data_IF_018897148691
#
_entry.id   IF_018897148691
#
_cell.length_a   1.000
_cell.length_b   1.000
_cell.length_c   1.000
_cell.angle_alpha   90.00
_cell.angle_beta   90.00
_cell.angle_gamma   90.00
#
_symmetry.space_group_name_H-M   'P 1'
#
loop_
_entity.id
_entity.type
_entity.pdbx_description
1 polymer ?
#
# COMPACT_ATOMS: atom_id res chain seq x y z
N UNK A 1 -5.85 -26.69 23.83
CA UNK A 1 -7.55 -26.31 24.13
C UNK A 1 -7.97 -25.22 23.40
N UNK A 2 -8.68 -26.33 21.73
CA UNK A 2 -9.30 -25.26 21.23
C UNK A 2 -10.30 -24.64 20.82
N UNK A 3 -10.91 -23.52 20.80
CA UNK A 3 -12.28 -23.44 21.16
C UNK A 3 -11.99 -22.23 19.48
N UNK A 4 -12.96 -23.05 18.78
CA UNK A 4 -13.72 -22.76 17.55
C UNK A 4 -14.98 -21.63 17.78
N UNK A 5 -15.01 -20.76 17.00
CA UNK A 5 -15.85 -20.19 16.88
C UNK A 5 -16.75 -20.00 15.27
N UNK A 6 -18.17 -20.71 15.56
CA UNK A 6 -18.64 -20.81 14.05
C UNK A 6 -19.22 -19.09 14.03
N UNK A 7 -19.45 -18.82 13.38
CA UNK A 7 -20.91 -18.12 12.62
C UNK A 7 -20.80 -18.67 11.23
N UNK A 8 -22.24 -19.00 10.12
CA UNK A 8 -22.35 -19.73 9.28
C UNK A 8 -23.37 -18.58 9.44
N UNK A 9 -23.06 -17.86 7.74
CA UNK A 9 -24.24 -17.06 7.32
C UNK A 9 -24.64 -17.88 6.42
N UNK A 10 -26.38 -17.43 6.20
CA UNK A 10 -27.21 -18.73 5.27
C UNK A 10 -27.58 -17.90 4.06
N UNK A 11 -27.30 -19.00 2.58
CA UNK A 11 -27.88 -19.00 1.62
C UNK A 11 -29.22 -18.02 1.31
N UNK A 12 -29.00 -17.14 0.62
CA UNK A 12 -30.39 -16.18 0.23
C UNK A 12 -30.44 -16.70 -0.87
N UNK A 13 -32.08 -17.66 -1.38
CA UNK A 13 -32.09 -18.41 -2.48
C UNK A 13 -33.31 -16.85 -3.28
N UNK A 14 -32.90 -16.52 -4.19
CA UNK A 14 -34.08 -16.09 -4.94
C UNK A 14 -35.01 -16.68 -5.36
N UNK A 15 -36.19 -16.03 -5.52
CA UNK A 15 -37.34 -16.69 -5.75
C UNK A 15 -38.10 -16.02 -7.31
N UNK A 16 -37.97 -17.33 -8.25
CA UNK A 16 -38.57 -17.13 -9.69
C UNK A 16 -40.00 -16.72 -9.18
N UNK A 17 -40.53 -16.07 -10.35
CA UNK A 17 -41.89 -15.59 -11.12
C UNK A 17 -42.24 -16.54 -11.66
N UNK A 18 -43.31 -17.18 -11.26
CA UNK A 18 -44.48 -17.85 -12.44
C UNK A 18 -45.60 -17.15 -12.54
N UNK A 19 -46.01 -17.23 -13.82
CA UNK A 19 -47.65 -16.78 -14.13
C UNK A 19 -48.15 -18.18 -14.62
N UNK A 20 -49.48 -17.81 -13.97
CA UNK A 20 -50.66 -18.62 -14.51
C UNK A 20 -51.95 -17.85 -14.77
N UNK A 21 -52.48 -18.17 -15.80
CA UNK A 21 -53.85 -17.25 -16.82
C UNK A 21 -55.06 -18.22 -16.21
N UNK A 22 -56.31 -17.91 -16.23
CA UNK A 22 -57.58 -17.96 -16.74
C UNK A 22 -58.61 -18.39 -16.07
N UNK A 23 -59.55 -17.91 -16.12
CA UNK A 23 -61.49 -17.88 -15.67
C UNK A 23 -62.08 -17.86 -15.00
N UNK A 24 -63.10 -17.26 -13.81
CA UNK A 24 -64.31 -17.43 -14.67
C UNK A 24 -65.19 -16.31 -13.93
N UNK A 25 -66.00 -15.90 -15.18
CA UNK A 25 -67.72 -15.85 -14.58
C UNK A 25 -67.99 -14.27 -14.40
N UNK A 26 -69.11 -13.66 -14.58
CA UNK A 26 -69.36 -12.18 -13.89
C UNK A 26 -71.05 -12.56 -12.94
N UNK A 27 -71.04 -11.23 -12.45
CA UNK A 27 -72.55 -11.06 -12.16
C UNK A 27 -72.67 -9.37 -12.30
N UNK A 28 -73.37 -8.62 -13.00
CA UNK A 28 -73.84 -7.05 -12.75
C UNK A 28 -74.66 -6.85 -11.64
N UNK A 29 -74.59 -5.71 -10.90
CA UNK A 29 -75.61 -5.37 -10.66
C UNK A 29 -76.34 -4.78 -9.39
N UNK A 30 -76.56 -3.45 -8.82
CA UNK A 30 -77.67 -3.11 -7.65
C UNK A 30 -77.50 -3.03 -6.55
N UNK A 31 -76.82 -1.92 -5.73
CA UNK A 31 -77.85 -1.44 -4.77
C UNK A 31 -78.61 -2.09 -3.57
N UNK A 32 -78.06 -1.58 -2.25
CA UNK A 32 -79.02 -1.28 -0.83
C UNK A 32 -78.14 -0.67 0.13
N UNK A 33 -78.82 0.43 -0.10
CA UNK A 33 -78.19 1.34 1.34
C UNK A 33 -78.83 0.73 2.72
N UNK A 34 -77.78 0.62 3.77
CA UNK A 34 -78.75 0.13 5.03
C UNK A 34 -77.11 0.99 5.97
N UNK A 35 -77.56 1.84 6.74
CA UNK A 35 -76.70 2.10 7.87
C UNK A 35 -76.51 1.62 9.18
N UNK A 36 -75.77 0.82 9.59
CA UNK A 36 -75.50 0.36 10.85
C UNK A 36 -73.95 0.37 11.71
N UNK A 37 -74.37 1.60 12.20
CA UNK A 37 -73.43 1.92 13.15
C UNK A 37 -72.00 1.22 13.65
N UNK A 38 -71.10 2.13 13.71
CA UNK A 38 -69.24 2.07 13.75
C UNK A 38 -69.54 1.39 15.54
N UNK A 39 -68.77 0.56 15.31
CA UNK A 39 -68.07 0.03 16.63
C UNK A 39 -66.54 0.03 15.96
N UNK A 40 -65.81 1.06 16.71
CA UNK A 40 -64.26 1.40 15.99
C UNK A 40 -63.69 -0.04 16.91
N UNK A 41 -62.77 -0.90 16.30
CA UNK A 41 -62.13 -1.69 16.58
C UNK A 41 -60.65 -1.22 16.03
N UNK A 42 -60.15 -0.40 16.86
CA UNK A 42 -58.61 0.27 16.70
C UNK A 42 -57.94 -0.57 15.75
N UNK A 43 -57.33 -0.99 14.80
CA UNK A 43 -56.84 -1.86 13.74
C UNK A 43 -55.50 -0.82 14.18
N UNK A 44 -54.58 -1.44 14.99
CA UNK A 44 -53.36 -0.80 15.52
C UNK A 44 -52.05 -1.42 14.23
N UNK A 45 -52.14 0.35 13.53
CA UNK A 45 -51.74 -0.19 12.10
C UNK A 45 -50.05 -0.62 13.00
N UNK A 46 -49.77 -1.69 11.96
CA UNK A 46 -48.23 -2.14 11.92
C UNK A 46 -47.20 -1.40 12.13
N UNK A 47 -47.26 -0.09 11.43
CA UNK A 47 -46.51 1.24 11.69
C UNK A 47 -45.99 1.17 13.46
N UNK A 48 -47.24 1.21 13.87
CA UNK A 48 -46.39 1.75 15.21
C UNK A 48 -45.57 0.29 15.77
N UNK A 49 -45.62 -0.30 15.72
CA UNK A 49 -45.27 -1.70 15.70
C UNK A 49 -43.72 -1.56 15.45
N UNK A 50 -43.90 -1.39 14.24
CA UNK A 50 -42.09 -1.09 13.67
C UNK A 50 -41.13 0.04 14.18
N UNK A 51 -41.77 1.27 15.00
CA UNK A 51 -41.73 2.29 15.38
C UNK A 51 -41.34 1.70 16.85
N UNK A 52 -41.59 1.21 17.38
CA UNK A 52 -41.32 0.46 19.22
C UNK A 52 -40.71 -0.73 18.84
N UNK A 53 -40.37 -1.27 17.60
CA UNK A 53 -39.56 -2.02 17.52
C UNK A 53 -37.98 -1.56 17.60
N UNK A 54 -37.86 -0.30 16.81
CA UNK A 54 -36.83 0.64 15.85
C UNK A 54 -36.82 1.51 17.33
N UNK A 55 -37.66 2.17 18.55
CA UNK A 55 -37.35 2.68 19.20
C UNK A 55 -36.69 1.83 20.62
N UNK A 56 -37.08 0.83 20.36
CA UNK A 56 -36.77 -0.61 21.65
C UNK A 56 -34.75 -0.97 21.35
N UNK A 57 -35.38 -0.72 19.26
CA UNK A 57 -33.23 -1.51 19.32
C UNK A 57 -32.46 -0.44 19.43
N UNK A 58 -32.86 0.84 19.56
CA UNK A 58 -32.51 2.00 19.30
C UNK A 58 -31.70 2.08 20.99
N UNK A 59 -32.66 2.46 21.88
CA UNK A 59 -32.79 2.48 23.03
C UNK A 59 -31.58 1.45 23.61
N UNK A 60 -31.82 0.31 23.63
CA UNK A 60 -31.44 -0.91 24.08
C UNK A 60 -29.82 -0.79 23.19
N UNK A 61 -29.69 -0.38 22.45
CA UNK A 61 -28.02 -0.47 21.53
C UNK A 61 -27.58 1.49 22.14
N UNK A 62 -28.05 2.24 22.81
CA UNK A 62 -27.59 3.38 23.17
C UNK A 62 -27.74 2.84 24.81
N UNK A 63 -28.48 2.00 25.25
CA UNK A 63 -27.98 1.24 26.90
C UNK A 63 -27.00 0.56 26.84
N UNK A 64 -26.59 -0.56 26.20
CA UNK A 64 -25.37 -1.21 25.75
C UNK A 64 -24.30 -0.22 25.88
N UNK A 65 -24.39 0.22 24.81
CA UNK A 65 -23.03 1.68 23.95
C UNK A 65 -22.82 2.52 25.23
N UNK A 66 -24.00 2.51 25.77
CA UNK A 66 -23.59 3.27 27.66
C UNK A 66 -22.99 2.77 28.80
N UNK A 67 -23.29 1.58 28.53
CA UNK A 67 -22.98 0.29 29.49
C UNK A 67 -21.92 0.12 29.34
N UNK A 68 -21.38 -0.25 28.02
CA UNK A 68 -19.79 -0.08 27.32
C UNK A 68 -18.85 0.66 27.97
N UNK A 69 -19.27 2.09 27.47
CA UNK A 69 -18.67 3.36 28.28
C UNK A 69 -18.61 3.54 29.21
N UNK A 70 -19.14 3.02 30.48
CA UNK A 70 -19.05 3.20 32.20
C UNK A 70 -18.45 1.71 32.48
N UNK A 71 -17.88 0.86 31.25
CA UNK A 71 -17.77 0.10 31.91
C UNK A 71 -16.11 0.11 32.19
N UNK A 72 -15.26 0.46 33.21
CA UNK A 72 -14.27 0.88 33.41
C UNK A 72 -13.29 -0.58 32.92
N UNK A 73 -12.66 -0.33 31.90
CA UNK A 73 -11.84 -1.44 31.38
C UNK A 73 -11.49 -2.20 32.43
N UNK A 74 -11.07 -1.86 33.79
CA UNK A 74 -10.67 -2.03 35.04
C UNK A 74 -11.36 -3.29 36.11
N UNK A 75 -12.42 -3.61 35.12
CA UNK A 75 -13.54 -4.73 35.80
C UNK A 75 -13.30 -5.82 35.15
N UNK A 76 -13.05 -6.11 33.96
CA UNK A 76 -12.48 -6.76 33.29
C UNK A 76 -10.43 -6.98 33.32
N UNK A 77 -10.36 -7.88 34.18
CA UNK A 77 -8.77 -7.50 34.42
C UNK A 77 -7.73 -7.89 33.16
N UNK A 78 -8.03 -7.49 32.27
CA UNK A 78 -7.00 -7.23 31.09
C UNK A 78 -6.63 -5.51 31.81
N UNK A 79 -5.64 -5.80 31.93
CA UNK A 79 -4.47 -4.71 32.37
C UNK A 79 -4.12 -4.65 30.58
N UNK A 80 -4.67 -3.51 29.84
CA UNK A 80 -3.81 -3.06 28.57
C UNK A 80 -1.98 -3.25 28.96
N UNK A 81 -1.89 -3.85 27.89
CA UNK A 81 0.06 -3.81 27.98
C UNK A 81 0.34 -2.81 27.55
N UNK A 82 0.80 -2.58 29.22
CA UNK A 82 2.04 -1.49 29.39
C UNK A 82 2.99 -1.52 28.20
N UNK A 83 3.06 0.00 27.32
CA UNK A 83 3.83 0.38 25.91
C UNK A 83 5.30 -0.12 26.45
N UNK A 84 5.64 0.16 25.76
CA UNK A 84 7.48 -0.50 25.27
C UNK A 84 8.27 0.71 25.99
N UNK A 85 7.67 2.01 25.63
CA UNK A 85 8.16 3.25 26.13
C UNK A 85 8.17 3.69 27.70
N UNK A 86 6.85 3.15 28.05
CA UNK A 86 6.86 3.18 29.82
C UNK A 86 7.34 2.14 30.94
N UNK A 87 7.75 0.95 29.71
CA UNK A 87 8.66 -0.16 30.30
C UNK A 87 10.12 0.43 30.47
N UNK A 88 10.64 0.76 29.34
CA UNK A 88 11.86 1.27 29.14
C UNK A 88 12.46 2.60 30.35
N UNK A 89 11.11 3.37 30.41
CA UNK A 89 11.41 4.83 31.47
C UNK A 89 11.41 3.83 32.79
N UNK A 90 11.00 3.02 33.15
CA UNK A 90 11.13 2.36 34.75
C UNK A 90 12.27 1.38 34.95
N UNK A 91 12.40 1.33 33.11
CA UNK A 91 14.24 0.29 33.39
C UNK A 91 15.26 2.07 33.10
N UNK A 92 15.21 2.90 33.54
CA UNK A 92 15.97 3.87 33.67
C UNK A 92 16.68 4.31 32.16
N UNK A 93 16.22 4.00 31.31
CA UNK A 93 16.84 4.22 29.83
C UNK A 93 16.42 5.18 28.99
N UNK A 94 16.95 6.17 28.48
CA UNK A 94 17.12 7.34 28.53
C UNK A 94 17.96 7.83 26.28
N UNK A 95 17.43 8.68 26.06
CA UNK A 95 18.27 8.79 24.70
C UNK A 95 19.44 9.13 24.93
N UNK A 96 20.59 8.29 23.86
CA UNK A 96 21.52 8.99 23.80
C UNK A 96 22.22 9.04 22.42
N UNK A 97 21.78 8.35 21.55
CA UNK A 97 22.31 8.28 20.23
C UNK A 97 21.07 8.74 18.90
N UNK A 98 21.25 10.02 18.45
CA UNK A 98 20.03 10.61 17.20
C UNK A 98 19.72 9.34 16.70
N UNK A 99 18.64 9.50 15.83
CA UNK A 99 17.59 7.85 15.29
C UNK A 99 17.59 8.95 13.68
N UNK A 100 17.43 7.93 12.90
CA UNK A 100 16.91 8.71 11.76
C UNK A 100 16.27 7.64 11.39
N UNK A 101 14.88 7.80 11.03
CA UNK A 101 13.74 7.21 10.48
C UNK A 101 13.85 6.90 9.00
N UNK A 102 14.10 6.09 8.25
CA UNK A 102 13.97 5.78 6.59
C UNK A 102 12.56 5.29 6.48
N UNK A 103 11.99 5.96 6.14
CA UNK A 103 10.49 5.14 5.33
C UNK A 103 10.73 4.07 4.02
N UNK A 104 9.72 2.75 4.05
CA UNK A 104 9.80 2.14 3.21
C UNK A 104 8.45 2.82 2.12
N UNK A 105 8.31 2.08 0.85
CA UNK A 105 7.46 2.63 -0.21
C UNK A 105 5.92 2.81 0.53
N UNK A 106 5.19 3.72 -0.32
CA UNK A 106 3.59 4.02 0.24
C UNK A 106 4.01 4.97 1.52
N UNK A 107 4.48 4.87 2.77
CA UNK A 107 4.89 4.92 3.72
C UNK A 107 4.99 6.95 4.23
N UNK A 108 5.51 7.10 3.29
CA UNK A 108 5.69 8.69 3.45
C UNK A 108 4.41 10.08 2.69
N UNK A 109 3.68 10.82 3.18
CA UNK A 109 2.92 11.38 2.69
C UNK A 109 3.72 12.40 1.63
N UNK A 110 2.73 12.36 0.50
CA UNK A 110 2.75 13.18 -0.74
C UNK A 110 1.91 14.46 -0.81
N UNK A 111 2.50 15.71 -1.16
CA UNK A 111 1.91 16.91 -1.62
C UNK A 111 1.96 17.17 -3.01
N UNK A 112 1.06 17.92 -3.01
CA UNK A 112 0.36 18.51 -4.39
C UNK A 112 1.32 20.35 -4.91
N UNK A 113 1.73 20.66 -5.75
CA UNK A 113 3.10 21.43 -5.43
C UNK A 113 2.12 22.56 -6.85
N UNK A 114 1.77 21.67 -8.13
CA UNK A 114 1.13 22.01 -9.32
C UNK A 114 0.91 20.87 -9.88
N UNK A 115 -0.54 21.63 -10.15
CA UNK A 115 -1.55 20.17 -11.03
C UNK A 115 -2.51 20.88 -12.04
N UNK A 116 -2.96 19.66 -12.56
CA UNK A 116 -4.07 20.08 -13.61
C UNK A 116 -5.67 20.51 -13.17
N UNK A 117 -6.80 21.01 -13.91
CA UNK A 117 -7.46 21.60 -13.73
C UNK A 117 -8.41 21.22 -12.35
N UNK A 118 -8.26 19.89 -12.76
CA UNK A 118 -8.85 18.81 -12.01
C UNK A 118 -8.72 18.54 -10.55
N UNK A 119 -7.44 19.20 -10.07
CA UNK A 119 -6.70 19.30 -8.84
C UNK A 119 -6.68 20.93 -8.40
N UNK A 120 -7.59 21.96 -9.22
CA UNK A 120 -7.23 23.17 -8.35
C UNK A 120 -7.08 23.79 -6.95
N UNK A 121 -7.80 23.38 -6.37
CA UNK A 121 -7.99 23.46 -5.16
C UNK A 121 -7.25 22.25 -4.23
N UNK A 122 -6.12 22.15 -5.25
CA UNK A 122 -5.36 20.58 -4.00
C UNK A 122 -3.95 20.96 -4.04
N UNK A 123 -3.77 22.17 -4.03
CA UNK A 123 -2.50 22.62 -3.79
C UNK A 123 -1.82 22.93 -2.57
N UNK A 124 -0.93 22.38 -1.93
CA UNK A 124 -0.34 21.94 -0.71
C UNK A 124 -1.16 21.30 0.05
N UNK A 125 -2.11 20.68 -0.46
CA UNK A 125 -2.45 19.34 0.38
C UNK A 125 -1.94 18.11 -0.08
N UNK A 126 -1.73 17.02 0.99
CA UNK A 126 -1.67 16.01 0.77
C UNK A 126 -2.49 14.94 -0.15
N UNK A 127 -1.92 14.54 -1.17
CA UNK A 127 -2.87 13.46 -2.44
C UNK A 127 -2.70 12.34 -1.39
N UNK A 128 -1.63 11.95 -1.30
CA UNK A 128 -1.32 10.74 -0.22
C UNK A 128 -0.87 10.76 0.86
N UNK A 129 -1.61 9.95 2.17
CA UNK A 129 -1.23 10.03 3.38
C UNK A 129 -2.31 11.05 4.34
N UNK A 130 -3.45 11.59 3.22
CA UNK A 130 -4.54 12.37 3.74
C UNK A 130 -6.01 11.77 3.40
N UNK A 131 -5.99 10.71 4.13
CA UNK A 131 -7.54 9.72 4.46
C UNK A 131 -7.72 9.20 3.18
N UNK A 132 -9.08 8.86 2.91
CA UNK A 132 -9.63 8.15 1.43
C UNK A 132 -10.11 10.07 0.55
N UNK A 133 -10.25 10.81 0.90
CA UNK A 133 -11.49 11.54 0.62
C UNK A 133 -11.33 12.16 -0.77
N UNK A 134 -10.08 11.99 -1.33
CA UNK A 134 -9.36 12.80 -2.54
C UNK A 134 -10.01 11.92 -3.21
N UNK A 135 -9.25 10.39 -3.41
CA UNK A 135 -9.25 9.37 -3.77
C UNK A 135 -10.75 8.92 -4.42
N UNK A 136 -12.07 9.23 -3.42
CA UNK A 136 -13.04 8.54 -3.95
C UNK A 136 -13.52 10.11 -4.69
N UNK A 137 -13.30 11.18 -4.20
CA UNK A 137 -14.17 12.35 -5.11
C UNK A 137 -13.52 12.47 -6.49
N UNK A 138 -12.45 12.30 -6.77
CA UNK A 138 -11.81 12.47 -7.79
C UNK A 138 -10.41 11.19 -8.21
N UNK A 139 -10.99 10.23 -8.38
CA UNK A 139 -10.13 8.53 -8.98
C UNK A 139 -9.07 8.83 -9.81
N UNK A 140 -9.89 9.00 -11.16
CA UNK A 140 -8.94 9.29 -11.94
C UNK A 140 -8.05 10.69 -11.88
N UNK A 141 -8.16 11.83 -11.71
CA UNK A 141 -7.56 12.99 -11.12
C UNK A 141 -6.34 12.50 -10.16
N UNK A 142 -6.68 11.43 -9.24
CA UNK A 142 -5.91 11.39 -8.47
C UNK A 142 -4.56 10.04 -8.65
N UNK A 143 -5.29 9.22 -9.71
CA UNK A 143 -3.94 8.72 -10.62
C UNK A 143 -3.31 9.16 -11.72
N UNK A 144 -3.17 10.20 -11.50
CA UNK A 144 -2.72 11.07 -12.57
C UNK A 144 -1.85 11.97 -12.57
N UNK A 145 -2.03 12.07 -11.06
CA UNK A 145 -1.21 12.98 -10.23
C UNK A 145 -0.58 12.22 -9.43
N UNK A 146 -0.58 11.40 -9.32
CA UNK A 146 0.36 9.67 -8.93
C UNK A 146 1.15 9.15 -9.77
N UNK A 147 0.86 9.52 -10.86
CA UNK A 147 1.23 8.79 -11.78
C UNK A 147 3.05 9.64 -11.74
N UNK A 148 3.93 8.92 -12.61
CA UNK A 148 5.20 9.40 -13.37
C UNK A 148 5.34 9.41 -15.07
N UNK A 149 6.32 10.21 -15.44
CA UNK A 149 6.39 10.04 -17.40
C UNK A 149 7.09 8.71 -17.16
N UNK A 150 6.33 7.81 -18.11
CA UNK A 150 6.81 7.13 -18.76
C UNK A 150 8.16 6.88 -19.44
N UNK A 151 8.50 8.04 -19.92
CA UNK A 151 10.26 7.83 -20.51
C UNK A 151 11.31 8.21 -19.28
N UNK A 152 10.79 9.02 -18.48
CA UNK A 152 12.03 9.84 -17.73
C UNK A 152 12.05 9.26 -16.27
N UNK A 153 10.75 8.47 -15.47
CA UNK A 153 10.35 8.84 -14.40
C UNK A 153 10.26 10.11 -13.43
N UNK A 154 10.02 11.16 -13.82
CA UNK A 154 9.92 11.93 -13.52
C UNK A 154 8.76 12.55 -13.19
N UNK A 155 8.42 13.89 -12.78
CA UNK A 155 7.00 14.58 -12.72
C UNK A 155 6.27 14.71 -14.01
N UNK A 156 5.44 13.87 -14.35
CA UNK A 156 4.78 14.83 -15.55
C UNK A 156 4.39 16.05 -15.49
N UNK A 157 4.53 16.86 -17.06
CA UNK A 157 4.61 18.21 -17.45
C UNK A 157 3.39 18.93 -16.59
N UNK A 158 3.62 19.67 -16.40
CA UNK A 158 2.13 20.51 -15.49
C UNK A 158 1.85 20.05 -13.84
N UNK A 159 2.68 18.85 -14.01
CA UNK A 159 2.21 18.32 -12.28
C UNK A 159 3.75 18.26 -11.44
N UNK A 160 3.46 18.59 -10.33
CA UNK A 160 4.73 18.71 -9.26
C UNK A 160 4.06 18.10 -7.92
N UNK A 161 4.69 16.95 -7.50
CA UNK A 161 4.58 16.50 -6.07
C UNK A 161 5.63 16.28 -5.35
N UNK A 162 5.46 16.50 -3.91
CA UNK A 162 6.96 16.35 -3.38
C UNK A 162 6.50 15.71 -1.89
N UNK A 163 7.50 15.02 -1.34
CA UNK A 163 7.70 14.27 -0.14
C UNK A 163 7.10 15.57 1.11
N UNK A 164 6.51 15.13 1.75
CA UNK A 164 6.16 16.18 2.91
C UNK A 164 7.19 15.71 3.93
N UNK A 165 7.48 17.29 4.41
CA UNK A 165 9.10 16.91 5.11
C UNK A 165 8.64 16.44 6.94
N UNK A 166 9.52 15.59 7.62
CA UNK A 166 9.00 16.16 9.00
C UNK A 166 8.10 14.85 9.62
N UNK A 167 8.10 15.13 11.21
CA UNK A 167 7.24 13.81 11.50
C UNK A 167 5.69 14.05 11.33
N UNK A 168 5.23 15.04 10.38
CA UNK A 168 3.45 15.45 10.36
C UNK A 168 3.83 13.88 8.98
N UNK A 169 4.85 13.73 8.42
CA UNK A 169 4.33 13.26 7.25
C UNK A 169 4.21 11.34 7.94
N UNK A 170 4.83 11.10 8.98
CA UNK A 170 4.66 10.00 9.80
C UNK A 170 3.29 9.57 10.43
N UNK A 171 2.92 11.04 11.48
CA UNK A 171 1.49 10.95 12.40
C UNK A 171 0.64 10.68 11.99
N UNK A 172 -0.10 10.74 10.90
CA UNK A 172 -1.34 10.52 9.98
C UNK A 172 -1.56 9.65 8.92
N UNK A 173 -0.65 8.63 8.61
CA UNK A 173 -0.82 7.50 7.39
C UNK A 173 -2.39 7.27 7.33
N UNK A 174 -3.43 8.03 6.89
CA UNK A 174 -4.93 8.04 6.67
C UNK A 174 -5.40 7.29 7.78
N UNK A 175 -6.60 7.85 8.48
CA UNK A 175 -7.25 7.89 9.39
C UNK A 175 -7.30 6.19 9.35
N UNK A 176 -6.77 5.82 10.87
CA UNK A 176 -6.22 4.30 10.89
C UNK A 176 -5.05 3.67 10.90
N UNK A 177 -4.31 3.87 10.04
CA UNK A 177 -2.87 3.14 9.62
C UNK A 177 -1.71 3.63 10.58
N UNK A 178 -1.18 3.65 12.11
CA UNK A 178 0.02 4.34 12.29
C UNK A 178 1.18 3.57 12.00
N UNK A 179 1.73 3.97 10.86
CA UNK A 179 2.97 3.10 10.49
C UNK A 179 4.10 3.11 11.53
N UNK A 180 4.10 4.49 11.93
CA UNK A 180 5.32 4.87 13.05
C UNK A 180 5.46 6.10 13.80
N UNK A 181 4.04 6.40 14.61
CA UNK A 181 3.49 7.08 15.31
C UNK A 181 3.53 6.53 16.97
N UNK A 182 3.48 5.07 16.54
CA UNK A 182 3.70 3.76 17.85
C UNK A 182 5.03 4.33 18.05
N UNK A 183 6.57 3.89 17.21
CA UNK A 183 7.24 3.72 17.67
C UNK A 183 7.85 5.52 17.82
N UNK A 184 7.18 6.35 17.52
CA UNK A 184 8.03 8.01 17.50
C UNK A 184 7.55 8.24 19.38
N UNK A 185 5.91 7.41 19.68
CA UNK A 185 5.30 7.69 20.49
C UNK A 185 6.52 7.09 21.77
N UNK A 186 6.66 6.29 21.49
CA UNK A 186 7.68 4.99 22.87
C UNK A 186 9.11 5.78 22.68
N UNK A 187 9.16 6.27 21.92
CA UNK A 187 10.78 6.89 21.64
C UNK A 187 10.61 8.04 22.66
N UNK A 188 9.18 9.16 22.11
CA UNK A 188 9.28 10.51 22.87
C UNK A 188 9.57 9.95 24.24
N UNK A 189 9.10 8.64 24.67
CA UNK A 189 8.86 8.55 26.29
C UNK A 189 10.13 8.73 27.05
N UNK A 190 11.34 8.25 25.81
CA UNK A 190 12.68 7.89 26.82
C UNK A 190 13.32 9.45 26.25
N UNK A 191 12.90 10.48 25.96
CA UNK A 191 13.30 12.20 26.04
C UNK A 191 14.00 12.24 24.14
N UNK A 192 13.38 11.30 23.48
CA UNK A 192 13.62 11.55 21.90
C UNK A 192 12.61 12.88 21.67
N UNK A 193 13.13 13.51 21.02
CA UNK A 193 12.29 15.05 20.62
C UNK A 193 12.91 15.18 19.36
N UNK A 194 12.27 16.40 18.02
CA UNK A 194 12.99 16.99 16.94
C UNK A 194 14.16 17.37 16.88
N UNK A 195 14.78 17.24 17.68
CA UNK A 195 16.69 17.60 17.98
C UNK A 195 17.12 16.53 17.71
N UNK A 196 16.89 15.31 18.38
CA UNK A 196 17.61 14.06 18.02
C UNK A 196 17.17 12.66 17.15
N UNK A 197 15.56 13.27 16.95
CA UNK A 197 15.03 12.32 16.38
C UNK A 197 14.80 12.73 14.88
N UNK A 198 15.00 12.20 13.72
CA UNK A 198 14.40 12.70 12.27
C UNK A 198 14.08 11.47 11.89
N UNK A 199 13.04 12.33 10.64
CA UNK A 199 12.86 11.25 9.94
C UNK A 199 12.99 11.67 8.04
N UNK A 200 13.44 10.84 7.31
CA UNK A 200 14.11 11.02 6.04
C UNK A 200 12.50 10.79 5.31
N UNK A 201 12.42 12.38 4.31
CA UNK A 201 11.48 12.58 3.44
C UNK A 201 12.17 12.74 2.45
N UNK A 202 11.47 11.26 1.48
CA UNK A 202 11.97 11.44 -0.25
C UNK A 202 10.56 10.98 -0.98
N UNK A 203 10.74 11.15 -2.07
CA UNK A 203 9.08 10.75 -3.15
C UNK A 203 9.83 8.94 -3.08
N UNK A 204 9.10 8.34 -2.44
CA UNK A 204 9.16 6.77 -2.68
C UNK A 204 8.77 6.49 -3.53
N UNK A 205 7.97 7.05 -4.96
CA UNK A 205 8.00 6.58 -6.29
C UNK A 205 8.76 6.39 -6.99
N UNK A 206 10.28 7.30 -6.92
CA UNK A 206 11.00 7.94 -7.89
C UNK A 206 12.11 6.46 -8.35
N UNK A 207 12.94 6.52 -9.02
CA UNK A 207 14.49 5.82 -8.37
C UNK A 207 15.18 6.47 -7.86
N UNK A 208 16.39 5.62 -6.75
CA UNK A 208 16.47 6.23 -6.04
C UNK A 208 17.80 7.42 -6.15
N UNK A 209 18.34 7.40 -7.64
CA UNK A 209 19.23 8.39 -7.91
C UNK A 209 18.55 9.24 -8.01
N UNK A 210 16.92 9.57 -8.95
CA UNK A 210 15.97 10.31 -8.84
C UNK A 210 15.59 11.13 -8.08
N UNK A 211 15.67 10.75 -7.12
CA UNK A 211 15.52 11.60 -5.57
C UNK A 211 16.58 12.57 -5.59
N UNK A 212 17.58 12.44 -5.60
CA UNK A 212 18.61 13.38 -5.61
C UNK A 212 18.53 13.98 -6.43
N UNK A 213 18.87 13.89 -7.84
CA UNK A 213 18.69 14.68 -8.79
C UNK A 213 17.57 15.75 -8.91
N UNK A 214 15.82 15.08 -8.49
CA UNK A 214 14.89 16.50 -8.54
C UNK A 214 14.97 16.72 -7.29
N UNK A 215 14.87 16.50 -6.20
CA UNK A 215 14.79 16.49 -4.77
C UNK A 215 15.95 16.79 -3.94
N UNK A 216 17.22 16.59 -4.08
CA UNK A 216 18.46 16.35 -3.72
C UNK A 216 18.01 15.80 -2.56
N UNK A 217 17.35 14.59 -2.17
CA UNK A 217 17.19 14.22 -1.35
C UNK A 217 18.19 13.17 -0.50
N UNK A 218 18.69 12.70 -1.28
CA UNK A 218 20.03 11.61 -0.80
C UNK A 218 21.45 13.34 0.06
N UNK A 219 21.21 13.61 -0.53
CA UNK A 219 22.15 15.48 -0.24
C UNK A 219 21.26 15.96 1.24
N UNK A 220 20.26 15.94 1.56
CA UNK A 220 19.72 16.50 2.54
C UNK A 220 19.35 15.62 3.96
N UNK A 221 19.57 14.33 3.15
CA UNK A 221 19.70 12.99 4.24
C UNK A 221 20.81 12.97 5.37
N UNK A 222 22.22 13.11 3.81
CA UNK A 222 23.26 13.57 4.55
C UNK A 222 24.24 14.98 5.45
N UNK A 223 23.18 15.61 5.03
CA UNK A 223 23.76 17.26 6.02
C UNK A 223 22.63 16.72 7.13
N UNK A 224 21.64 16.06 6.85
CA UNK A 224 20.71 16.39 8.32
C UNK A 224 21.39 15.17 9.36
N UNK A 225 22.16 14.17 8.68
CA UNK A 225 23.20 13.16 9.57
C UNK A 225 24.50 14.09 10.24
N UNK A 226 25.19 14.58 9.27
CA UNK A 226 25.95 15.70 10.00
C UNK A 226 25.69 16.76 10.62
N UNK A 227 24.10 17.24 10.66
CA UNK A 227 23.80 18.00 11.71
C UNK A 227 23.73 17.70 12.79
N UNK A 228 22.96 16.38 12.80
CA UNK A 228 22.37 15.56 13.92
C UNK A 228 24.26 15.28 15.00
N UNK A 229 24.48 14.56 14.40
CA UNK A 229 25.89 14.24 14.51
C UNK A 229 26.64 15.69 15.78
N UNK A 230 26.81 17.18 14.81
CA UNK A 230 27.13 18.44 15.71
C UNK A 230 26.09 18.63 16.79
N UNK A 231 24.98 18.24 16.88
CA UNK A 231 23.87 18.92 17.57
C UNK A 231 23.67 18.23 18.90
N UNK A 232 24.09 16.79 18.22
CA UNK A 232 23.70 16.06 20.07
C UNK A 232 25.22 15.60 20.20
N UNK A 233 26.01 16.57 20.47
CA UNK A 233 27.60 16.29 21.13
C UNK A 233 28.11 15.36 20.37
N UNK A 234 28.28 15.42 19.19
CA UNK A 234 29.15 14.35 18.28
C UNK A 234 28.74 12.72 18.46
N UNK A 235 27.85 12.57 19.01
CA UNK A 235 27.03 11.18 18.66
C UNK A 235 27.02 10.76 17.24
N UNK A 236 27.01 9.41 17.22
CA UNK A 236 27.23 8.73 16.09
C UNK A 236 25.35 8.53 15.53
N UNK A 237 25.41 8.45 14.56
CA UNK A 237 23.42 8.47 14.51
C UNK A 237 23.32 6.71 14.29
N UNK A 238 22.59 6.45 14.58
CA UNK A 238 21.31 5.20 14.64
C UNK A 238 20.70 5.18 13.68
N UNK A 239 20.35 4.32 12.83
CA UNK A 239 19.41 4.69 11.35
C UNK A 239 18.53 3.22 11.39
N UNK A 240 17.42 3.73 11.11
CA UNK A 240 15.84 2.55 11.26
C UNK A 240 15.19 2.79 9.81
N UNK A 241 16.26 2.10 8.83
CA UNK A 241 15.15 1.85 7.86
C UNK A 241 14.43 0.31 7.99
N UNK A 242 13.09 0.66 6.96
CA UNK A 242 12.19 -0.50 7.19
C UNK A 242 11.61 -0.50 5.45
N UNK A 243 11.54 -1.99 5.35
CA UNK A 243 11.06 -2.31 3.98
C UNK A 243 12.20 -2.05 2.81
N UNK A 244 11.64 -1.28 2.01
CA UNK A 244 12.20 -0.72 1.05
C UNK A 244 13.40 0.59 1.25
N UNK A 245 12.91 1.01 2.27
CA UNK A 245 13.60 2.10 2.97
C UNK A 245 15.43 1.68 3.24
N UNK A 246 15.40 0.05 3.52
CA UNK A 246 16.83 -0.52 3.87
C UNK A 246 17.32 -0.45 2.64
N UNK A 247 16.42 -0.90 1.31
CA UNK A 247 17.18 -0.77 -0.11
C UNK A 247 17.66 0.72 -0.45
N UNK A 248 16.92 1.79 -0.01
CA UNK A 248 16.81 3.48 -0.38
C UNK A 248 18.93 3.16 0.51
N UNK A 249 18.27 3.51 2.00
CA UNK A 249 19.67 3.45 2.71
C UNK A 249 20.77 2.99 2.25
N UNK A 250 21.15 1.43 1.81
CA UNK A 250 21.85 0.75 1.43
C UNK A 250 22.15 1.53 -0.09
N UNK A 251 21.72 2.09 -0.64
CA UNK A 251 22.31 2.49 -1.77
C UNK A 251 22.60 4.16 -1.26
N UNK A 252 22.53 4.55 -0.30
CA UNK A 252 22.81 6.24 0.30
C UNK A 252 24.18 5.93 0.97
N UNK A 253 24.54 5.02 1.33
CA UNK A 253 25.62 4.32 1.80
C UNK A 253 27.10 4.26 1.15
N UNK A 254 26.54 3.98 -0.44
CA UNK A 254 27.37 4.01 -1.52
C UNK A 254 27.55 5.32 -1.99
N UNK A 255 26.40 5.88 -2.15
CA UNK A 255 26.34 7.38 -2.88
C UNK A 255 27.07 7.94 -1.74
N UNK A 256 26.69 8.24 -0.72
CA UNK A 256 27.82 9.07 0.44
C UNK A 256 29.30 9.26 0.61
N UNK A 257 29.85 7.97 0.23
CA UNK A 257 31.14 7.70 -0.14
C UNK A 257 31.79 8.02 -1.20
N UNK A 258 30.74 7.74 -2.34
CA UNK A 258 31.26 8.06 -3.92
C UNK A 258 31.51 9.66 -3.99
N UNK A 259 32.50 10.01 -4.59
CA UNK A 259 33.03 11.25 -5.29
C UNK A 259 31.84 11.85 -6.26
N UNK A 260 32.13 13.23 -6.18
CA UNK A 260 31.00 13.78 -6.94
C UNK A 260 31.40 14.22 -8.39
N UNK A 261 30.79 13.82 -9.76
CA UNK A 261 29.30 14.06 -9.66
C UNK A 261 28.05 12.97 -9.62
N UNK A 262 28.69 11.84 -8.95
CA UNK A 262 27.66 10.88 -9.10
C UNK A 262 27.27 10.52 -7.84
N UNK A 263 28.54 10.56 -6.98
CA UNK A 263 27.98 9.80 -5.16
C UNK A 263 27.86 11.85 -4.48
N UNK A 264 28.11 11.52 -2.92
CA UNK A 264 27.41 12.83 -2.07
C UNK A 264 28.71 13.21 -1.83
N UNK A 265 30.06 12.60 -2.33
CA UNK A 265 31.73 13.21 -1.70
C UNK A 265 31.89 13.27 -0.24
N UNK A 266 31.28 12.57 0.69
CA UNK A 266 31.42 11.99 2.02
C UNK A 266 32.71 12.17 2.26
N UNK A 267 33.46 10.71 1.07
CA UNK A 267 34.73 10.41 1.23
C UNK A 267 34.29 9.16 2.18
N UNK A 268 35.74 7.73 2.15
CA UNK A 268 35.26 6.66 2.57
C UNK A 268 35.46 6.29 3.83
N UNK A 269 35.30 7.85 4.62
CA UNK A 269 35.34 7.56 5.80
C UNK A 269 33.60 8.11 6.36
N UNK A 270 33.23 8.41 5.75
CA UNK A 270 31.75 9.01 6.38
C UNK A 270 30.92 8.27 7.35
N UNK A 271 30.67 7.13 6.80
CA UNK A 271 30.03 6.32 7.54
C UNK A 271 30.39 5.46 8.95
N UNK A 272 31.47 5.61 8.84
CA UNK A 272 32.25 5.42 10.44
C UNK A 272 31.99 6.52 11.18
N UNK A 273 32.53 7.56 10.47
CA UNK A 273 32.31 8.92 11.05
C UNK A 273 31.04 8.99 11.66
N UNK A 274 29.92 9.17 10.89
CA UNK A 274 28.69 9.39 11.08
C UNK A 274 28.00 8.67 12.05
N UNK A 275 27.65 7.02 11.22
CA UNK A 275 26.73 6.15 11.46
C UNK A 275 27.18 5.27 12.74
N UNK A 276 26.19 4.73 13.97
CA UNK A 276 26.58 4.05 14.68
C UNK A 276 26.53 2.77 14.72
N UNK A 277 24.85 2.20 13.79
CA UNK A 277 24.26 1.31 13.92
C UNK A 277 23.03 1.40 13.08
N UNK A 278 22.55 0.52 12.44
CA UNK A 278 21.61 0.17 11.56
C UNK A 278 20.52 -0.96 12.04
N UNK A 279 19.26 -0.83 12.09
CA UNK A 279 18.27 -1.33 12.97
C UNK A 279 17.29 -1.88 11.89
N UNK A 280 17.44 -2.79 10.80
CA UNK A 280 16.34 -2.91 9.92
C UNK A 280 15.17 -3.22 10.06
N UNK A 281 13.93 -2.98 9.87
CA UNK A 281 12.78 -3.32 10.06
C UNK A 281 12.23 -4.28 8.48
N UNK A 282 12.20 -5.47 8.73
CA UNK A 282 11.94 -6.25 7.50
C UNK A 282 12.15 -5.49 6.43
N UNK A 283 13.58 -5.46 6.55
CA UNK A 283 14.37 -5.18 4.99
C UNK A 283 14.03 -5.77 3.61
N UNK A 284 13.81 -5.50 2.78
CA UNK A 284 13.20 -6.20 1.47
C UNK A 284 14.89 -6.18 0.63
N UNK A 285 15.88 -6.36 1.34
CA UNK A 285 17.26 -6.63 0.59
C UNK A 285 17.10 -7.61 -0.83
N UNK A 286 16.63 -9.12 -1.07
CA UNK A 286 16.45 -9.62 -1.97
C UNK A 286 15.30 -9.41 -3.06
N UNK A 287 14.31 -8.66 -2.46
CA UNK A 287 13.68 -8.43 -3.23
C UNK A 287 11.82 -8.95 -2.44
N UNK A 288 10.33 -8.72 -2.99
CA UNK A 288 9.46 -9.51 -2.31
C UNK A 288 8.88 -10.17 -3.72
N UNK A 289 8.25 -11.27 -3.69
CA UNK A 289 7.77 -11.86 -4.85
C UNK A 289 6.13 -10.88 -5.24
N UNK A 290 5.56 -10.47 -4.19
CA UNK A 290 4.49 -9.89 -4.25
C UNK A 290 4.50 -8.28 -4.96
N UNK A 291 5.83 -7.97 -5.23
CA UNK A 291 6.28 -7.18 -6.27
C UNK A 291 5.87 -7.05 -7.66
N UNK A 292 5.82 -8.39 -8.03
CA UNK A 292 5.60 -8.68 -8.88
C UNK A 292 3.51 -8.71 -9.47
N UNK A 293 2.72 -9.20 -8.54
CA UNK A 293 1.98 -9.55 -8.46
C UNK A 293 1.00 -8.47 -8.13
N UNK A 294 1.88 -6.99 -8.33
CA UNK A 294 1.18 -5.41 -7.94
C UNK A 294 1.59 -4.90 -9.35
N UNK A 295 2.76 -5.45 -9.95
CA UNK A 295 2.06 -5.06 -11.43
C UNK A 295 1.34 -5.71 -12.28
N UNK A 296 1.47 -6.63 -11.79
CA UNK A 296 0.40 -7.29 -12.97
C UNK A 296 -1.19 -7.44 -12.67
N UNK A 297 -1.17 -7.52 -11.68
CA UNK A 297 -2.91 -8.00 -10.96
C UNK A 297 -3.54 -7.23 -10.10
N UNK A 298 -2.75 -6.27 -9.48
CA UNK A 298 -2.91 -5.30 -8.21
C UNK A 298 -3.30 -6.24 -7.31
N UNK A 299 -3.60 -7.71 -6.76
CA UNK A 299 -3.87 -8.47 -6.54
C UNK A 299 -3.51 -8.05 -4.87
N UNK A 300 -1.92 -7.90 -4.80
CA UNK A 300 -1.23 -7.88 -3.49
C UNK A 300 -1.42 -6.41 -3.16
N UNK A 301 -2.61 -5.40 -3.51
CA UNK A 301 -2.71 -4.65 -2.61
C UNK A 301 -2.71 -4.38 -1.28
N UNK A 302 -2.03 -2.98 -0.83
CA UNK A 302 -1.78 -2.55 0.47
C UNK A 302 -3.26 -2.55 1.50
N UNK A 303 -3.34 -2.75 2.02
CA UNK A 303 -4.85 -2.51 2.77
C UNK A 303 -5.44 -1.05 2.57
N UNK A 304 -4.59 -0.22 2.22
CA UNK A 304 -5.00 1.02 1.81
C UNK A 304 -6.11 1.28 0.39
N UNK A 305 -4.54 0.55 -0.77
CA UNK A 305 -5.46 0.07 -2.16
C UNK A 305 -6.72 -0.70 -2.50
N UNK A 306 -6.45 -1.75 -1.19
CA UNK A 306 -7.91 -1.99 -1.27
C UNK A 306 -9.18 -1.90 -0.67
N UNK A 307 -9.19 -0.72 0.44
CA UNK A 307 -10.17 0.17 0.38
C UNK A 307 -10.64 1.02 -0.66
N UNK A 308 -9.25 1.64 -1.80
CA UNK A 308 -9.34 2.37 -2.44
C UNK A 308 -10.26 1.56 -4.01
N UNK A 309 -9.54 0.50 -4.27
CA UNK A 309 -9.91 -0.39 -5.02
C UNK A 309 -11.60 -1.22 -4.94
N UNK A 310 -12.29 -1.11 -3.95
CA UNK A 310 -13.14 -1.48 -2.88
C UNK A 310 -14.22 -0.45 -3.39
N UNK A 311 -13.52 0.65 -2.83
CA UNK A 311 -14.42 1.92 -3.29
C UNK A 311 -15.21 2.07 -4.42
N UNK A 312 -14.04 1.72 -5.27
CA UNK A 312 -14.03 1.75 -6.93
C UNK A 312 -14.72 0.96 -8.01
N UNK A 313 -14.25 -0.34 -7.51
CA UNK A 313 -14.74 -1.45 -7.87
C UNK A 313 -15.87 -1.87 -7.44
N UNK A 314 -16.93 -1.07 -6.39
CA UNK A 314 -18.07 -0.92 -6.57
C UNK A 314 -18.87 -0.29 -7.32
N UNK A 315 -18.20 0.37 -8.50
CA UNK A 315 -19.12 0.73 -9.28
C UNK A 315 -18.75 -0.33 -10.53
N UNK A 316 -19.69 -0.94 -10.38
CA UNK A 316 -19.90 -2.74 -11.37
C UNK A 316 -19.44 -2.40 -12.95
N UNK A 317 -19.36 -0.95 -13.58
CA UNK A 317 -18.78 -0.89 -14.71
C UNK A 317 -17.85 -0.46 -15.08
N UNK A 318 -17.56 0.19 -14.11
CA UNK A 318 -15.95 1.14 -13.94
C UNK A 318 -14.70 0.03 -13.52
N UNK A 319 -15.37 -1.09 -13.05
CA UNK A 319 -14.19 -1.91 -11.74
C UNK A 319 -12.90 -2.37 -12.64
N UNK A 320 -13.38 -2.38 -14.55
CA UNK A 320 -12.31 -2.83 -15.03
C UNK A 320 -11.47 -1.82 -15.64
N UNK A 321 -12.15 -1.17 -16.04
CA UNK A 321 -11.53 0.34 -16.38
C UNK A 321 -10.65 0.98 -15.36
N UNK A 322 -10.96 0.64 -14.53
CA UNK A 322 -10.45 1.54 -13.45
C UNK A 322 -8.77 0.64 -12.73
N UNK A 323 -9.40 -0.44 -12.79
CA UNK A 323 -8.52 -1.02 -12.35
C UNK A 323 -7.13 -1.08 -13.66
N UNK A 324 -7.27 -1.40 -14.47
CA UNK A 324 -6.18 -0.94 -16.09
C UNK A 324 -5.44 0.26 -15.44
N UNK A 325 -5.89 1.53 -15.02
CA UNK A 325 -5.19 3.13 -14.65
C UNK A 325 -4.70 2.60 -13.41
N UNK A 326 -5.32 2.11 -12.26
CA UNK A 326 -4.23 1.85 -11.48
C UNK A 326 -3.10 0.98 -11.87
N UNK A 327 -3.39 -0.15 -12.92
CA UNK A 327 -2.11 -1.33 -12.99
C UNK A 327 -0.73 -0.30 -13.62
N UNK A 328 -1.29 0.83 -14.68
CA UNK A 328 -0.68 1.75 -15.22
C UNK A 328 -0.19 2.66 -14.42
N UNK A 329 -0.55 2.94 -13.02
CA UNK A 329 0.06 4.13 -12.22
C UNK A 329 0.94 3.25 -11.46
N UNK A 330 0.71 2.16 -11.19
CA UNK A 330 1.56 1.11 -10.80
C UNK A 330 3.05 1.09 -11.15
N UNK A 331 2.75 1.09 -12.77
CA UNK A 331 4.16 0.41 -13.59
C UNK A 331 4.46 1.93 -13.96
N UNK A 332 4.38 3.35 -13.88
CA UNK A 332 5.45 4.69 -13.64
C UNK A 332 5.87 4.37 -12.30
N UNK A 333 5.91 3.62 -10.98
CA UNK A 333 6.64 3.64 -10.19
C UNK A 333 7.86 2.80 -10.14
N UNK A 334 8.87 3.85 -10.54
CA UNK A 334 10.23 2.87 -10.59
C UNK A 334 10.88 2.49 -9.49
N UNK A 335 10.24 3.09 -8.09
CA UNK A 335 10.72 2.32 -6.67
C UNK A 335 10.44 1.15 -6.94
N UNK A 336 9.33 0.60 -7.04
CA UNK A 336 8.55 -0.79 -6.92
C UNK A 336 9.36 -1.68 -7.84
N UNK A 337 10.50 -1.47 -8.59
CA UNK A 337 11.31 -2.08 -9.53
C UNK A 337 12.52 -2.86 -8.56
N UNK A 338 13.03 -1.74 -7.49
CA UNK A 338 13.61 -2.29 -6.30
C UNK A 338 13.38 -3.33 -5.36
N UNK A 339 12.19 -3.69 -5.59
CA UNK A 339 11.54 -4.71 -5.00
C UNK A 339 11.43 -5.94 -5.36
N UNK A 340 12.15 -6.38 -6.53
CA UNK A 340 11.91 -7.04 -7.53
C UNK A 340 12.71 -8.42 -7.36
N UNK A 341 12.69 -9.73 -6.93
CA UNK A 341 13.44 -10.65 -6.60
C UNK A 341 15.19 -10.25 -7.26
N UNK A 342 15.87 -10.22 -6.65
CA UNK A 342 17.37 -10.38 -6.92
C UNK A 342 17.95 -11.76 -7.10
N UNK A 343 19.18 -12.06 -7.56
CA UNK A 343 19.90 -12.89 -7.58
C UNK A 343 18.87 -14.16 -8.40
N UNK A 344 17.93 -14.01 -9.04
CA UNK A 344 17.00 -15.16 -9.84
C UNK A 344 17.29 -16.29 -9.44
N UNK A 345 16.89 -17.66 -9.77
CA UNK A 345 17.00 -18.84 -9.70
C UNK A 345 17.82 -19.62 -8.65
N UNK A 346 19.33 -19.00 -8.70
CA UNK A 346 20.21 -19.40 -7.27
C UNK A 346 19.68 -18.61 -6.01
N UNK A 347 18.95 -17.81 -5.92
CA UNK A 347 18.07 -17.02 -4.51
C UNK A 347 16.98 -17.84 -4.28
N UNK A 348 16.21 -17.52 -5.35
CA UNK A 348 14.80 -17.81 -4.92
C UNK A 348 14.30 -19.48 -5.64
N UNK A 349 15.25 -20.38 -6.12
CA UNK A 349 14.80 -21.54 -6.53
C UNK A 349 14.26 -21.16 -7.97
N UNK A 350 14.06 -22.61 -8.85
CA UNK A 350 13.89 -22.97 -9.76
C UNK A 350 12.27 -23.41 -9.62
N UNK A 351 11.74 -24.29 -10.91
CA UNK A 351 10.45 -24.96 -10.97
C UNK A 351 10.46 -25.75 -9.75
N UNK A 352 11.45 -26.68 -9.88
CA UNK A 352 11.74 -27.45 -9.00
C UNK A 352 12.02 -27.46 -7.63
N UNK A 353 12.37 -26.12 -7.12
CA UNK A 353 12.81 -26.16 -5.54
C UNK A 353 12.61 -24.66 -5.09
N UNK A 354 11.78 -24.21 -3.81
CA UNK A 354 12.16 -23.18 -3.29
C UNK A 354 12.58 -22.80 -1.70
N UNK A 355 13.22 -22.02 -1.30
CA UNK A 355 13.01 -22.36 0.30
C UNK A 355 12.47 -22.55 0.85
N UNK A 356 12.96 -23.60 2.11
CA UNK A 356 11.94 -24.24 2.33
C UNK A 356 11.25 -23.49 3.77
N UNK A 357 11.11 -22.20 3.87
CA UNK A 357 10.31 -21.35 4.72
C UNK A 357 9.14 -20.80 3.90
N UNK A 358 9.22 -20.97 2.80
CA UNK A 358 8.17 -20.69 1.84
C UNK A 358 7.32 -21.85 1.37
N UNK A 359 7.86 -23.07 1.79
CA UNK A 359 7.02 -24.93 1.95
C UNK A 359 5.62 -24.57 1.88
N UNK A 360 5.43 -23.65 2.58
CA UNK A 360 3.76 -23.52 2.81
C UNK A 360 2.80 -23.04 1.62
N UNK A 361 3.29 -23.25 0.61
CA UNK A 361 2.29 -23.73 -0.88
C UNK A 361 2.11 -24.68 -1.10
N UNK A 362 1.36 -26.03 -0.43
CA UNK A 362 1.11 -27.24 -0.78
C UNK A 362 -0.34 -26.95 -0.02
N UNK A 363 -0.98 -25.51 -0.54
CA UNK A 363 -2.24 -25.90 -0.67
C UNK A 363 -2.25 -26.04 -2.29
N UNK A 364 -3.01 -27.22 -2.83
CA UNK A 364 -3.59 -27.24 -4.26
C UNK A 364 -4.57 -26.59 -3.98
N UNK A 365 -4.35 -25.94 -4.87
CA UNK A 365 -5.38 -24.42 -5.95
C UNK A 365 -5.92 -25.73 -6.63
N UNK A 366 -7.22 -26.94 -6.06
CA UNK A 366 -8.46 -26.90 -6.67
C UNK A 366 -9.06 -26.57 -7.38
N UNK A 367 -8.36 -25.90 -9.06
CA UNK A 367 -9.00 -25.64 -9.86
C UNK A 367 -10.63 -26.30 -10.26
N UNK A 368 -11.55 -26.13 -9.42
CA UNK A 368 -12.86 -26.60 -9.47
C UNK A 368 -13.54 -25.71 -10.71
N UNK A 369 -12.58 -26.26 -11.84
CA UNK A 369 -13.40 -26.06 -13.64
C UNK A 369 -14.64 -26.46 -13.52
N UNK A 370 -15.66 -26.14 -12.65
CA UNK A 370 -16.96 -26.59 -13.28
C UNK A 370 -17.25 -26.00 -14.22
N UNK A 371 -17.45 -26.28 -15.28
CA UNK A 371 -18.47 -26.01 -17.08
C UNK A 371 -19.58 -25.32 -16.65
N UNK A 372 -19.35 -23.83 -16.00
CA UNK A 372 -20.29 -23.40 -16.53
C UNK A 372 -20.09 -21.80 -17.67
N UNK A 373 -20.42 -22.42 -18.66
CA UNK A 373 -19.95 -21.86 -20.10
C UNK A 373 -20.74 -20.41 -19.99
N UNK A 374 -19.71 -19.71 -19.36
CA UNK A 374 -19.39 -17.86 -19.04
C UNK A 374 -19.46 -18.02 -20.77
N UNK A 375 -20.29 -17.43 -21.67
CA UNK A 375 -20.52 -16.38 -22.71
C UNK A 375 -20.25 -14.98 -22.57
N UNK A 376 -18.96 -14.53 -22.20
CA UNK A 376 -18.67 -13.36 -22.16
C UNK A 376 -18.51 -12.97 -23.58
N UNK A 377 -19.34 -12.32 -24.15
CA UNK A 377 -19.25 -11.48 -25.25
C UNK A 377 -18.38 -10.55 -25.10
N UNK A 378 -16.71 -10.54 -25.20
CA UNK A 378 -16.03 -9.41 -25.43
C UNK A 378 -16.22 -8.47 -26.24
N UNK A 379 -17.09 -7.80 -26.28
CA UNK A 379 -17.54 -6.30 -26.62
C UNK A 379 -16.37 -5.62 -26.70
N UNK A 380 -16.02 -4.48 -27.44
CA UNK A 380 -14.66 -3.82 -27.83
C UNK A 380 -14.30 -3.27 -26.41
N UNK A 381 -13.90 -2.91 -25.35
CA UNK A 381 -13.29 -2.12 -24.74
C UNK A 381 -11.84 -1.95 -25.36
N UNK A 382 -11.88 -0.72 -25.88
CA UNK A 382 -10.19 -0.26 -26.72
C UNK A 382 -9.74 0.36 -25.37
N UNK A 383 -8.74 -0.48 -24.97
CA UNK A 383 -7.69 -0.18 -23.75
C UNK A 383 -6.31 0.06 -24.76
N UNK A 384 -5.81 1.19 -24.34
CA UNK A 384 -4.39 1.81 -24.85
C UNK A 384 -3.06 0.24 -24.71
N UNK A 385 -3.78 -0.75 -24.95
CA UNK A 385 -3.07 -2.35 -25.04
C UNK A 385 -2.79 -1.88 -26.59
N UNK A 386 -1.56 -1.06 -26.94
CA UNK A 386 -1.36 -1.32 -28.08
C UNK A 386 -0.28 -1.99 -28.41
N UNK A 387 0.29 -2.63 -27.48
CA UNK A 387 1.38 -3.81 -27.53
C UNK A 387 1.40 -5.04 -27.24
N UNK A 388 0.03 -5.31 -26.91
CA UNK A 388 0.17 -6.90 -26.37
C UNK A 388 -1.27 -7.34 -26.89
N UNK A 389 -1.31 -8.00 -27.97
CA UNK A 389 -2.21 -8.56 -28.46
C UNK A 389 -2.98 -9.42 -28.02
N UNK A 390 -4.12 -10.08 -28.27
CA UNK A 390 -4.85 -10.93 -27.97
C UNK A 390 -4.56 -12.59 -27.58
N UNK A 391 -3.61 -12.59 -28.95
CA UNK A 391 -3.12 -13.74 -28.51
C UNK A 391 -1.69 -14.13 -28.06
N UNK A 392 -1.41 -12.50 -27.29
CA UNK A 392 -0.22 -12.98 -26.03
C UNK A 392 -0.64 -12.93 -25.01
N UNK A 393 -1.74 -12.22 -24.86
CA UNK A 393 -1.90 -12.87 -23.73
C UNK A 393 -2.39 -14.19 -23.20
N UNK A 394 -3.30 -14.66 -24.39
CA UNK A 394 -2.95 -16.37 -24.41
C UNK A 394 -2.04 -17.07 -23.87
N UNK A 395 -1.29 -16.17 -24.64
CA UNK A 395 0.66 -16.91 -24.46
C UNK A 395 1.14 -16.64 -23.33
N UNK A 396 0.94 -15.63 -22.18
CA UNK A 396 1.27 -15.51 -20.95
C UNK A 396 0.40 -16.49 -19.92
N UNK A 397 -1.02 -16.80 -20.24
CA UNK A 397 -1.87 -17.13 -19.52
C UNK A 397 -1.59 -18.53 -19.46
N UNK A 398 -0.98 -19.44 -20.61
CA UNK A 398 -0.93 -20.20 -20.81
C UNK A 398 0.52 -20.99 -20.20
N UNK A 399 1.22 -20.03 -19.28
CA UNK A 399 2.36 -20.81 -18.68
C UNK A 399 2.34 -20.56 -17.47
N UNK A 400 2.00 -21.71 -16.42
CA UNK A 400 1.49 -22.03 -15.23
C UNK A 400 2.23 -21.69 -14.24
N UNK A 401 3.89 -21.22 -14.23
CA UNK A 401 5.02 -20.90 -13.52
C UNK A 401 5.89 -19.63 -14.10
N UNK A 402 6.19 -18.87 -13.21
CA UNK A 402 7.33 -17.96 -13.65
C UNK A 402 8.54 -17.91 -12.65
N UNK A 403 9.84 -17.98 -12.58
CA UNK A 403 11.10 -18.04 -12.17
C UNK A 403 11.14 -16.56 -11.79
N UNK A 404 12.09 -16.46 -10.96
CA UNK A 404 13.00 -15.10 -10.56
C UNK A 404 13.68 -14.41 -11.54
N UNK A 405 14.34 -15.51 -12.44
CA UNK A 405 14.64 -15.18 -13.82
C UNK A 405 13.66 -14.78 -14.66
N UNK A 406 12.79 -15.74 -15.14
CA UNK A 406 11.66 -15.80 -16.42
C UNK A 406 11.01 -14.70 -16.48
N UNK A 407 10.32 -13.98 -14.93
CA UNK A 407 9.60 -12.63 -14.58
C UNK A 407 9.97 -11.75 -15.12
N UNK A 408 11.32 -11.55 -14.96
CA UNK A 408 11.98 -10.26 -15.86
C UNK A 408 11.31 -10.31 -17.68
N UNK A 409 11.55 -11.15 -18.16
CA UNK A 409 11.46 -11.53 -19.83
C UNK A 409 9.87 -11.55 -19.99
N UNK A 410 9.00 -11.80 -18.90
CA UNK A 410 7.16 -11.09 -18.71
C UNK A 410 7.32 -9.85 -18.77
N UNK A 411 7.98 -9.55 -17.42
CA UNK A 411 8.01 -8.31 -17.50
C UNK A 411 8.23 -7.09 -18.90
N UNK A 412 9.74 -7.85 -19.76
CA UNK A 412 9.91 -6.97 -20.61
C UNK A 412 9.21 -6.91 -22.08
N UNK A 413 8.13 -8.05 -21.96
CA UNK A 413 7.28 -8.17 -22.58
C UNK A 413 6.15 -7.47 -22.65
N UNK A 414 5.07 -7.38 -21.17
CA UNK A 414 4.33 -6.59 -20.72
C UNK A 414 4.21 -5.17 -20.27
N UNK A 415 5.27 -4.40 -20.04
CA UNK A 415 5.97 -3.19 -19.79
C UNK A 415 7.24 -2.87 -19.85
N UNK A 416 7.05 -2.86 -21.60
CA UNK A 416 8.88 -2.65 -21.98
C UNK A 416 9.05 -1.14 -21.66
N UNK A 417 8.41 -0.15 -21.40
CA UNK A 417 8.59 0.93 -21.10
C UNK A 417 9.18 1.13 -19.64
N UNK A 418 8.47 0.26 -18.85
CA UNK A 418 8.65 0.39 -17.26
C UNK A 418 10.09 -0.54 -17.54
N UNK A 419 10.41 -1.38 -17.58
CA UNK A 419 11.84 -2.18 -17.71
C UNK A 419 12.81 -1.43 -17.85
N UNK A 420 12.60 -0.57 -19.30
CA UNK A 420 13.57 0.12 -19.91
C UNK A 420 14.07 1.25 -19.09
N UNK A 421 13.33 1.98 -18.46
CA UNK A 421 13.37 2.37 -17.54
C UNK A 421 14.53 2.44 -16.04
N UNK A 422 13.71 1.20 -15.70
CA UNK A 422 14.07 0.69 -14.39
C UNK A 422 15.41 0.10 -14.75
N UNK A 423 15.81 -0.72 -15.55
CA UNK A 423 17.19 -1.35 -15.73
C UNK A 423 18.20 -0.04 -16.18
N UNK A 424 18.14 1.50 -16.26
CA UNK A 424 18.64 2.07 -15.86
C UNK A 424 19.57 2.58 -14.94
N UNK A 425 18.39 1.90 -13.31
CA UNK A 425 18.31 2.80 -12.67
C UNK A 425 18.56 1.52 -11.34
N UNK A 426 18.71 -0.18 -11.84
CA UNK A 426 18.54 -0.92 -10.87
C UNK A 426 19.40 -2.15 -11.44
N UNK A 427 19.18 -3.37 -10.71
CA UNK A 427 19.68 -4.48 -10.91
C UNK A 427 19.58 -5.44 -10.14
N UNK A 428 19.12 -6.59 -10.55
CA UNK A 428 19.12 -8.29 -9.78
C UNK A 428 19.73 -9.05 -10.13
N UNK A 429 20.68 -8.86 -10.19
CA UNK A 429 22.03 -9.86 -11.04
C UNK A 429 22.17 -10.35 -9.55
N UNK A 430 23.27 -10.96 -9.89
CA UNK A 430 24.48 -11.24 -8.64
C UNK A 430 25.54 -11.27 -9.34
N UNK A 431 26.85 -10.73 -8.41
CA UNK A 431 28.47 -10.82 -9.16
C UNK A 431 28.80 -12.12 -9.26
N UNK A 432 29.21 -12.28 -9.84
CA UNK A 432 30.82 -13.22 -10.06
C UNK A 432 32.00 -13.04 -9.25
N UNK A 433 32.06 -10.99 -9.46
CA UNK A 433 33.35 -10.67 -8.79
C UNK A 433 33.06 -9.25 -8.73
N UNK A 434 32.95 -9.11 -7.38
CA UNK A 434 32.68 -7.53 -7.25
C UNK A 434 32.97 -6.78 -7.18
N UNK A 435 34.64 -7.26 -7.73
CA UNK A 435 35.58 -5.56 -7.17
C UNK A 435 35.81 -5.56 -9.25
N UNK A 436 34.37 -5.95 -10.01
CA UNK A 436 34.90 -5.56 -11.54
C UNK A 436 34.07 -3.73 -11.27
N UNK A 437 34.67 -3.38 -11.81
CA UNK A 437 34.73 -1.76 -11.97
C UNK A 437 33.06 -1.32 -12.35
N UNK A 438 32.46 -2.18 -13.00
CA UNK A 438 31.05 -2.16 -13.34
C UNK A 438 30.08 -1.90 -11.89
N UNK A 439 30.35 -1.90 -11.06
CA UNK A 439 29.59 -2.24 -9.90
C UNK A 439 30.15 -0.75 -8.95
N UNK A 440 30.99 0.12 -9.28
CA UNK A 440 31.33 1.60 -9.17
C UNK A 440 29.69 2.28 -9.54
N UNK A 441 28.98 2.08 -10.63
CA UNK A 441 27.61 2.75 -11.15
C UNK A 441 26.12 2.59 -10.22
N UNK A 442 26.02 3.70 -10.15
CA UNK A 442 24.59 3.74 -9.26
C UNK A 442 23.82 2.43 -9.23
N UNK A 443 23.09 1.87 -10.51
CA UNK A 443 22.67 1.01 -10.50
C UNK A 443 22.61 -0.35 -9.80
N UNK A 444 23.78 -0.63 -9.61
CA UNK A 444 24.35 -1.44 -8.87
C UNK A 444 24.15 -1.30 -7.25
N UNK A 445 24.14 -0.22 -6.98
CA UNK A 445 24.20 0.32 -4.97
C UNK A 445 23.38 -0.33 -4.12
N UNK A 446 21.74 -0.67 -5.04
CA UNK A 446 20.97 -0.79 -4.26
C UNK A 446 20.82 -2.36 -4.40
N UNK A 447 21.90 -3.09 -4.97
CA UNK A 447 21.85 -4.37 -4.56
C UNK A 447 22.87 -5.39 -3.71
N UNK A 448 22.22 -5.76 -3.03
CA UNK A 448 23.28 -6.16 -1.54
C UNK A 448 23.99 -7.09 -2.58
N UNK A 449 23.69 -7.91 -3.57
CA UNK A 449 24.31 -9.46 -4.43
C UNK A 449 25.74 -8.62 -4.94
N UNK A 450 25.25 -7.51 -5.48
CA UNK A 450 26.48 -6.53 -6.43
C UNK A 450 26.93 -5.43 -5.78
N UNK A 451 27.06 -5.52 -4.51
CA UNK A 451 27.29 -3.94 -4.35
C UNK A 451 28.44 -4.56 -2.65
N UNK A 452 29.59 -3.74 -2.72
CA UNK A 452 30.48 -4.43 -1.73
C UNK A 452 30.45 -3.69 -0.38
#
# INVERSE_FOLDING_TARGET
MRIVSIWRLKKLSFVASVKSSSSSLGFQSFEVERNVQKRQCKEWRCIDYWCWVIGYMCTTWWLLSLLYGYLPVKLLRFEAPVSPGVRLVREGVTAVHPVVLVPGIVTGGLELWEGRSCAEDLFRKRLWGDGFVQIIKRPLCWLEHLSLHDETGMDPPGIRVRAVPGFVAAENFASGYHIWADLIENLARIGYEGKNLYMAAYDWRLSFQNTEIRDQALSRLKSNIELMFVTNGYKKVVVVPQSMGAIYFLHFLKWVETPPPMGGGGGLGWCDKYIKAIMNISPAFLGVSKAVSNIFSTEGNFAYFRAVASGILNLEYLGHQALEHVMQVYRTWDSIISLLPKGGETIWGDLDWCPEEWNNCDQEVSWGCNSATFNLSCEAVRTDYDEMSRENIGKVAKKRAYTATTVFDLLNFVAPKMMKRAEAHFSHGIAENLDDPKYSHYKYWSNPLESK
#
